data_IF_448300008261
#
_entry.id   IF_448300008261
#
_cell.length_a   1.000
_cell.length_b   1.000
_cell.length_c   1.000
_cell.angle_alpha   90.00
_cell.angle_beta   90.00
_cell.angle_gamma   90.00
#
_symmetry.space_group_name_H-M   'P 1'
#
loop_
_entity.id
_entity.type
_entity.pdbx_description
1 polymer ?
#
# COMPACT_ATOMS: atom_id res chain seq x y z
N UNK A 1 -11.84 -13.41 -30.79
CA UNK A 1 -12.49 -14.06 -30.01
C UNK A 1 -11.26 -14.26 -28.47
N UNK A 2 -11.15 -13.10 -27.72
CA UNK A 2 -10.20 -13.38 -26.57
C UNK A 2 -10.61 -12.94 -25.43
N UNK A 3 -12.04 -11.83 -25.53
CA UNK A 3 -11.98 -10.89 -24.72
C UNK A 3 -13.04 -12.22 -23.15
N UNK A 4 -13.49 -13.42 -23.33
CA UNK A 4 -14.26 -14.03 -22.41
C UNK A 4 -13.31 -14.99 -21.84
N UNK A 5 -12.39 -15.18 -21.43
CA UNK A 5 -11.50 -15.85 -20.31
C UNK A 5 -10.69 -15.17 -19.85
N UNK A 6 -10.90 -13.69 -19.44
CA UNK A 6 -10.73 -12.85 -18.24
C UNK A 6 -11.44 -12.71 -17.61
N UNK A 7 -13.19 -12.51 -17.95
CA UNK A 7 -13.89 -12.34 -16.82
C UNK A 7 -14.14 -13.55 -16.25
N UNK A 8 -14.23 -14.92 -16.75
CA UNK A 8 -14.43 -16.15 -16.21
C UNK A 8 -13.29 -16.36 -15.15
N UNK A 9 -11.81 -15.51 -15.24
CA UNK A 9 -10.97 -15.92 -13.99
C UNK A 9 -11.31 -15.03 -13.07
N UNK A 10 -11.47 -13.71 -13.36
CA UNK A 10 -12.04 -12.96 -11.76
C UNK A 10 -13.24 -13.65 -11.68
N UNK A 11 -14.12 -13.83 -12.33
CA UNK A 11 -15.24 -14.38 -11.48
C UNK A 11 -15.23 -16.16 -10.85
N UNK A 12 -14.31 -16.65 -11.25
CA UNK A 12 -13.90 -17.59 -10.29
C UNK A 12 -13.06 -17.26 -9.27
N UNK A 13 -12.39 -16.52 -9.34
CA UNK A 13 -11.09 -15.87 -8.44
C UNK A 13 -12.29 -15.14 -7.05
N UNK A 14 -13.18 -14.41 -7.47
CA UNK A 14 -14.16 -14.65 -6.51
C UNK A 14 -15.29 -14.96 -5.87
N UNK A 15 -15.40 -16.25 -6.65
CA UNK A 15 -15.91 -17.63 -5.82
C UNK A 15 -15.00 -18.17 -5.01
N UNK A 16 -13.72 -18.17 -5.62
CA UNK A 16 -12.55 -19.22 -4.35
C UNK A 16 -12.19 -18.21 -3.21
N UNK A 17 -12.50 -17.12 -3.15
CA UNK A 17 -12.18 -15.94 -1.69
C UNK A 17 -13.50 -16.27 -1.03
N UNK A 18 -14.32 -17.80 -0.84
CA UNK A 18 -14.37 -18.32 0.11
C UNK A 18 -15.09 -17.68 1.31
N UNK A 19 -16.11 -17.43 1.80
CA UNK A 19 -16.95 -17.52 2.86
C UNK A 19 -16.78 -16.50 4.16
N UNK A 20 -15.15 -16.29 4.20
CA UNK A 20 -14.49 -15.99 5.89
C UNK A 20 -13.81 -14.24 4.97
N UNK A 21 -13.47 -13.91 3.99
CA UNK A 21 -13.24 -12.91 3.22
C UNK A 21 -14.21 -11.86 3.38
N UNK A 22 -15.45 -12.30 3.17
CA UNK A 22 -16.68 -11.18 2.73
C UNK A 22 -16.99 -11.03 4.69
N UNK A 23 -16.70 -11.52 5.92
CA UNK A 23 -16.96 -10.86 7.03
C UNK A 23 -16.26 -10.04 7.29
N UNK A 24 -14.75 -10.43 7.22
CA UNK A 24 -14.07 -9.38 7.94
C UNK A 24 -14.26 -7.57 6.39
N UNK A 25 -14.58 -8.31 5.99
CA UNK A 25 -14.46 -6.78 4.15
C UNK A 25 -15.20 -5.67 4.69
N UNK A 26 -16.25 -6.32 5.83
CA UNK A 26 -17.72 -5.75 6.36
C UNK A 26 -16.63 -4.98 7.48
N UNK A 27 -16.15 -5.62 8.07
CA UNK A 27 -16.15 -5.29 9.15
C UNK A 27 -14.88 -3.78 9.04
N UNK A 28 -13.73 -3.92 8.24
CA UNK A 28 -13.04 -3.28 7.47
C UNK A 28 -13.78 -1.96 6.88
N UNK A 29 -14.76 -1.95 6.12
CA UNK A 29 -15.89 -0.91 5.47
C UNK A 29 -16.62 -0.06 6.49
N UNK A 30 -16.99 -0.99 7.81
CA UNK A 30 -17.40 -0.31 9.22
C UNK A 30 -16.97 0.62 9.67
N UNK A 31 -15.48 0.48 9.74
CA UNK A 31 -14.65 1.42 10.71
C UNK A 31 -13.90 1.83 9.44
N UNK A 32 -13.56 3.20 9.31
CA UNK A 32 -12.56 3.97 8.71
C UNK A 32 -11.08 3.40 9.37
N UNK A 33 -10.89 2.69 8.82
CA UNK A 33 -9.27 1.18 9.11
C UNK A 33 -8.10 1.78 8.52
N UNK A 34 -7.21 2.45 9.14
CA UNK A 34 -6.36 2.20 8.59
C UNK A 34 -5.40 1.52 7.91
N UNK A 35 -4.36 1.38 7.29
CA UNK A 35 -3.85 0.19 6.47
C UNK A 35 -3.02 -0.63 7.60
N UNK A 36 -2.23 0.12 8.58
CA UNK A 36 -1.73 -0.90 9.19
C UNK A 36 -2.67 -1.41 10.48
N UNK A 37 -3.67 -1.00 10.26
CA UNK A 37 -5.04 -1.97 10.85
C UNK A 37 -5.54 -3.13 10.41
N UNK A 38 -5.66 -2.79 9.22
CA UNK A 38 -5.88 -4.01 8.11
C UNK A 38 -4.77 -4.89 7.97
N UNK A 39 -3.72 -4.36 7.70
CA UNK A 39 -2.49 -5.17 8.17
C UNK A 39 -2.56 -6.70 9.29
N UNK A 40 -3.28 -6.09 10.54
CA UNK A 40 -3.16 -6.61 11.59
C UNK A 40 -4.26 -7.97 11.30
N UNK A 41 -5.25 -7.41 11.12
CA UNK A 41 -6.70 -8.39 10.32
C UNK A 41 -5.86 -9.61 9.39
N UNK A 42 -5.11 -9.02 8.48
CA UNK A 42 -4.47 -9.94 8.09
C UNK A 42 -3.89 -11.27 8.34
N UNK A 43 -2.72 -10.76 9.30
CA UNK A 43 -1.83 -11.59 10.04
C UNK A 43 -2.81 -12.68 11.45
N UNK A 44 -4.11 -11.56 11.59
CA UNK A 44 -4.74 -12.72 12.38
C UNK A 44 -5.68 -14.01 11.39
N UNK A 45 -6.51 -13.55 10.43
CA UNK A 45 -6.74 -14.61 9.38
C UNK A 45 -5.65 -15.43 9.05
N UNK A 46 -4.72 -15.26 8.87
CA UNK A 46 -3.65 -16.25 8.23
C UNK A 46 -3.08 -17.14 9.14
N UNK A 47 -3.00 -16.94 10.44
CA UNK A 47 -2.98 -17.55 11.56
C UNK A 47 -4.32 -17.94 12.04
N UNK A 48 -5.38 -18.09 11.27
CA UNK A 48 -6.79 -18.72 11.31
C UNK A 48 -6.63 -20.05 10.30
N UNK A 49 -5.88 -19.18 8.93
CA UNK A 49 -6.65 -20.10 8.15
C UNK A 49 -4.87 -21.24 7.44
N UNK A 50 -3.43 -20.96 8.41
CA UNK A 50 -2.66 -21.72 8.82
C UNK A 50 -2.48 -21.86 10.00
N UNK A 51 -2.54 -22.56 11.06
CA UNK A 51 -2.53 -22.65 12.42
C UNK A 51 -1.13 -23.56 12.61
N UNK A 52 -0.58 -24.03 11.93
CA UNK A 52 0.84 -24.69 11.98
C UNK A 52 2.38 -23.85 11.55
N UNK A 53 1.62 -22.39 10.85
CA UNK A 53 2.57 -21.54 10.76
C UNK A 53 2.83 -20.71 11.69
N UNK A 54 4.06 -19.96 11.53
CA UNK A 54 4.14 -18.81 12.24
C UNK A 54 4.39 -17.45 12.19
N UNK A 55 3.66 -16.37 12.17
CA UNK A 55 3.72 -15.01 11.61
C UNK A 55 4.02 -14.18 12.84
N UNK A 56 4.38 -12.93 12.25
CA UNK A 56 4.73 -11.77 12.68
C UNK A 56 4.41 -10.86 12.20
N UNK A 57 4.32 -9.22 12.78
CA UNK A 57 4.37 -8.26 12.01
C UNK A 57 5.31 -7.40 12.50
N UNK A 58 5.82 -6.66 11.50
CA UNK A 58 6.88 -5.25 12.14
C UNK A 58 6.71 -4.30 11.43
N UNK A 59 6.84 -2.85 12.25
CA UNK A 59 6.39 -1.68 11.83
C UNK A 59 7.53 -1.15 11.07
N UNK A 60 8.86 -2.00 10.71
CA UNK A 60 9.98 -1.18 10.37
C UNK A 60 10.77 -1.58 10.01
N UNK A 61 11.56 -1.73 8.98
CA UNK A 61 13.12 -2.66 8.87
C UNK A 61 14.43 -1.78 8.93
N UNK A 62 15.20 -2.20 9.70
CA UNK A 62 16.56 -1.53 10.12
C UNK A 62 16.98 -1.27 8.51
N UNK A 63 17.87 -0.14 7.95
CA UNK A 63 18.76 -0.23 7.06
C UNK A 63 20.02 -1.47 7.03
N UNK A 64 20.21 -1.70 8.13
CA UNK A 64 21.48 -2.73 8.93
C UNK A 64 20.96 -3.84 8.24
N UNK A 65 19.28 -4.24 8.28
CA UNK A 65 18.49 -5.75 7.86
C UNK A 65 18.66 -6.02 6.14
N UNK A 66 18.46 -4.64 5.53
CA UNK A 66 18.61 -4.83 3.86
C UNK A 66 19.93 -5.06 3.57
N UNK A 67 20.97 -4.12 4.21
CA UNK A 67 22.80 -4.68 3.75
C UNK A 67 23.25 -5.74 4.30
N UNK A 68 22.69 -6.50 5.02
CA UNK A 68 22.77 -7.73 5.56
C UNK A 68 22.78 -9.01 4.29
N UNK A 69 21.18 -8.94 4.07
CA UNK A 69 20.52 -9.68 2.98
C UNK A 69 21.08 -9.36 1.42
N UNK A 70 21.56 -8.14 1.45
CA UNK A 70 22.30 -7.89 0.04
C UNK A 70 23.67 -8.46 0.05
N UNK A 71 24.49 -8.45 1.35
CA UNK A 71 25.86 -9.41 1.01
C UNK A 71 25.76 -10.74 1.20
N UNK A 72 24.24 -11.23 1.52
CA UNK A 72 24.23 -12.47 1.61
C UNK A 72 24.33 -13.05 -0.02
N UNK A 73 24.09 -11.88 -1.16
CA UNK A 73 23.86 -12.19 -2.52
C UNK A 73 25.24 -11.68 -3.59
N UNK A 74 26.19 -10.87 -2.79
CA UNK A 74 27.30 -10.25 -3.00
C UNK A 74 27.85 -9.67 -2.13
N UNK A 75 29.07 -9.63 -2.02
CA UNK A 75 29.60 -9.09 -0.95
C UNK A 75 30.07 -7.67 -1.06
N UNK A 76 30.31 -7.26 -2.46
CA UNK A 76 30.13 -5.91 -2.77
C UNK A 76 29.17 -5.23 -2.66
N UNK A 77 27.94 -5.65 -2.43
CA UNK A 77 26.32 -5.07 -1.95
C UNK A 77 26.40 -4.72 -0.69
N UNK A 78 25.56 -3.78 -0.22
CA UNK A 78 25.07 -3.54 0.92
C UNK A 78 26.33 -2.77 1.89
N UNK A 79 27.25 -1.95 1.15
CA UNK A 79 29.03 -1.84 2.20
C UNK A 79 28.51 -0.48 2.79
N UNK A 80 27.13 0.37 2.86
CA UNK A 80 27.44 1.73 2.64
C UNK A 80 26.53 1.62 4.30
N UNK A 81 26.77 2.13 5.25
CA UNK A 81 25.52 2.98 6.14
C UNK A 81 26.07 4.24 7.20
N UNK A 82 26.01 5.05 6.36
CA UNK A 82 26.16 6.39 6.89
C UNK A 82 25.39 6.78 8.15
N UNK A 83 24.15 6.33 8.73
CA UNK A 83 23.51 6.40 9.92
C UNK A 83 23.12 5.13 10.36
N UNK A 84 23.75 4.58 11.48
CA UNK A 84 22.87 3.37 11.99
C UNK A 84 21.96 3.21 12.43
N UNK A 85 20.84 3.75 12.62
CA UNK A 85 19.65 4.05 13.30
C UNK A 85 19.05 4.21 12.25
N UNK A 86 18.77 4.29 11.25
CA UNK A 86 18.19 4.43 9.79
C UNK A 86 17.40 3.32 10.04
N UNK A 87 15.85 3.60 8.99
CA UNK A 87 15.17 2.89 8.60
C UNK A 87 13.83 3.14 7.69
N UNK A 88 13.74 2.02 7.36
CA UNK A 88 12.15 2.55 6.71
C UNK A 88 11.13 2.03 7.28
N UNK A 89 9.73 2.22 7.25
CA UNK A 89 8.77 2.89 8.63
C UNK A 89 7.38 2.92 6.85
N UNK A 90 7.24 1.04 6.24
CA UNK A 90 5.83 1.44 5.70
C UNK A 90 4.80 1.73 6.84
N UNK A 91 4.21 2.69 6.22
CA UNK A 91 2.29 3.03 6.96
C UNK A 91 1.93 1.67 7.42
N UNK A 92 1.63 0.82 6.69
CA UNK A 92 0.84 -0.83 6.82
C UNK A 92 1.41 -1.44 7.64
N UNK A 93 3.08 -1.54 7.72
CA UNK A 93 4.18 -2.35 8.07
C UNK A 93 4.56 -3.76 7.13
N UNK A 94 5.33 -4.80 7.67
CA UNK A 94 5.49 -6.15 6.87
C UNK A 94 5.10 -7.22 7.68
N UNK A 95 4.44 -8.06 7.23
CA UNK A 95 3.75 -9.46 7.66
C UNK A 95 5.07 -10.31 7.25
N UNK A 96 5.56 -11.18 8.30
CA UNK A 96 6.39 -12.33 7.82
C UNK A 96 5.83 -14.02 8.24
N UNK A 97 6.12 -14.65 7.59
CA UNK A 97 6.04 -16.19 8.27
C UNK A 97 6.88 -16.84 8.25
N UNK A 98 7.01 -17.94 9.34
CA UNK A 98 8.73 -18.30 9.52
C UNK A 98 8.77 -19.38 8.77
N UNK A 99 10.22 -19.93 7.71
CA UNK A 99 10.35 -21.11 6.48
C UNK A 99 10.62 -22.24 7.77
N UNK A 100 10.76 -23.24 6.81
CA UNK A 100 10.98 -24.70 8.11
C UNK A 100 12.58 -24.64 8.03
N UNK A 101 13.09 -23.59 8.01
CA UNK A 101 14.90 -23.60 8.08
C UNK A 101 15.20 -22.43 9.26
N UNK A 102 13.65 -21.96 9.86
CA UNK A 102 13.27 -20.71 10.48
C UNK A 102 14.01 -19.42 10.15
N UNK A 103 13.85 -19.65 9.19
CA UNK A 103 14.33 -17.80 8.92
C UNK A 103 12.91 -17.13 8.25
N UNK A 104 12.44 -15.92 8.97
CA UNK A 104 11.42 -15.10 8.51
C UNK A 104 11.56 -14.64 7.14
N UNK A 105 10.32 -14.67 6.12
CA UNK A 105 9.82 -14.68 5.18
C UNK A 105 9.20 -13.76 4.79
N UNK A 106 9.32 -12.47 4.17
CA UNK A 106 7.82 -11.37 3.85
C UNK A 106 7.14 -11.84 3.04
N UNK A 107 5.69 -11.80 3.59
CA UNK A 107 4.67 -12.19 2.51
C UNK A 107 3.96 -11.10 2.23
N UNK A 108 4.40 -10.16 2.97
CA UNK A 108 2.99 -8.57 2.64
C UNK A 108 3.54 -7.47 3.22
N UNK A 109 3.85 -6.65 2.40
CA UNK A 109 4.31 -4.96 3.14
C UNK A 109 3.23 -4.25 2.03
N UNK A 110 2.30 -3.34 3.27
CA UNK A 110 1.74 -2.45 2.51
C UNK A 110 1.81 -0.61 3.33
N UNK A 111 1.19 -0.14 1.76
CA UNK A 111 1.50 1.85 2.33
C UNK A 111 0.32 1.72 1.88
N UNK A 112 -0.36 3.45 2.02
CA UNK A 112 -0.93 4.25 1.70
C UNK A 112 -0.14 5.76 1.59
N UNK A 113 -0.80 5.77 0.45
CA UNK A 113 -0.58 7.25 -0.05
C UNK A 113 -1.31 8.10 -0.37
N UNK A 114 -1.96 9.57 0.39
CA UNK A 114 -3.21 10.39 0.32
C UNK A 114 -2.75 11.42 -1.07
N UNK A 115 -2.84 11.67 -1.75
CA UNK A 115 -2.64 12.85 -2.82
C UNK A 115 -3.72 13.75 -3.18
N UNK A 116 -3.81 15.03 -3.20
CA UNK A 116 -5.06 15.92 -3.66
C UNK A 116 -6.11 16.21 -2.89
N UNK A 117 -6.41 17.27 -2.36
CA UNK A 117 -7.49 17.58 -1.41
C UNK A 117 -8.62 18.19 -2.49
N UNK A 118 -9.10 18.79 -3.93
CA UNK A 118 -9.64 18.94 -4.40
C UNK A 118 -10.87 18.69 -4.07
N UNK A 119 -11.32 17.01 -4.29
CA UNK A 119 -12.87 16.78 -3.60
C UNK A 119 -13.02 17.52 -2.71
N UNK A 120 -12.41 17.41 -1.25
CA UNK A 120 -13.39 17.87 -0.51
C UNK A 120 -12.91 19.81 -0.42
N UNK A 121 -12.36 20.59 -0.99
CA UNK A 121 -11.93 21.72 -1.50
C UNK A 121 -13.03 22.16 -1.83
N UNK A 122 -14.00 21.36 -3.12
CA UNK A 122 -14.94 21.77 -3.78
C UNK A 122 -16.01 21.52 -3.49
N UNK A 123 -16.32 20.39 -2.78
CA UNK A 123 -17.59 20.42 -1.34
C UNK A 123 -17.49 21.15 -0.60
N UNK A 124 -16.58 21.37 0.03
CA UNK A 124 -16.60 22.86 1.16
C UNK A 124 -17.29 23.97 0.56
N UNK A 125 -17.21 24.50 -0.77
CA UNK A 125 -16.94 25.77 -1.58
C UNK A 125 -15.70 26.43 -1.08
N UNK A 126 -14.54 26.02 -0.86
CA UNK A 126 -13.40 26.42 -0.14
C UNK A 126 -12.63 26.85 -2.26
N UNK A 127 -12.24 27.89 -2.18
CA UNK A 127 -10.89 28.05 -3.62
C UNK A 127 -8.78 27.88 -2.84
N UNK A 128 -8.65 27.94 -3.78
CA UNK A 128 -7.32 27.35 -3.66
C UNK A 128 -6.44 28.55 -3.94
N UNK A 129 -5.13 28.09 -4.19
CA UNK A 129 -4.22 28.81 -5.27
C UNK A 129 -3.45 30.30 -3.93
N UNK A 130 -2.37 30.91 -4.71
CA UNK A 130 -1.91 31.69 -4.18
C UNK A 130 -2.81 32.86 -3.83
N UNK A 131 -3.94 33.45 -4.90
CA UNK A 131 -4.86 34.22 -4.65
C UNK A 131 -6.25 34.01 -3.76
N UNK A 132 -6.40 32.95 -3.45
CA UNK A 132 -7.51 31.96 -3.46
C UNK A 132 -8.91 32.10 -4.45
N UNK A 133 -8.10 32.18 -5.52
CA UNK A 133 -9.31 32.27 -6.66
C UNK A 133 -9.13 30.94 -8.04
N UNK A 134 -8.68 29.76 -7.52
CA UNK A 134 -8.59 28.91 -8.04
C UNK A 134 -9.36 27.73 -7.59
N UNK A 135 -10.11 26.89 -8.34
CA UNK A 135 -11.29 25.64 -7.44
C UNK A 135 -10.23 24.29 -7.19
N UNK A 136 -9.27 24.28 -7.98
CA UNK A 136 -7.72 22.97 -8.83
C UNK A 136 -6.88 23.77 -7.95
N UNK A 137 -6.18 22.74 -7.43
CA UNK A 137 -4.89 22.64 -6.91
C UNK A 137 -3.84 22.60 -7.84
N UNK A 138 -2.67 22.92 -7.85
CA UNK A 138 -1.54 22.28 -8.80
C UNK A 138 -0.94 21.10 -8.37
N UNK A 139 -1.26 19.94 -8.55
CA UNK A 139 -0.42 18.44 -7.90
C UNK A 139 1.08 18.80 -7.70
N UNK A 140 1.30 18.47 -6.61
CA UNK A 140 2.75 18.49 -6.01
C UNK A 140 3.08 16.66 -6.41
N UNK A 141 4.43 16.78 -5.94
CA UNK A 141 5.28 15.49 -6.54
C UNK A 141 5.70 14.80 -5.14
N UNK A 142 4.71 14.91 -4.15
CA UNK A 142 5.14 14.20 -3.14
C UNK A 142 5.32 12.48 -3.41
N UNK A 143 4.07 11.77 -3.83
CA UNK A 143 4.11 10.78 -4.61
C UNK A 143 5.48 10.06 -4.96
N UNK A 144 6.35 10.64 -5.35
CA UNK A 144 7.47 9.97 -5.74
C UNK A 144 8.33 9.46 -4.87
N UNK A 145 8.48 9.91 -3.49
CA UNK A 145 8.86 9.55 -2.50
C UNK A 145 8.42 7.83 -1.96
N UNK A 146 7.55 7.03 -2.48
CA UNK A 146 7.55 5.85 -2.34
C UNK A 146 8.25 4.85 -3.57
N UNK A 147 8.87 4.98 -4.45
CA UNK A 147 9.98 4.67 -4.88
C UNK A 147 10.88 4.25 -4.41
N UNK A 148 11.21 5.55 -2.85
CA UNK A 148 12.62 4.80 -2.38
C UNK A 148 12.22 3.39 -1.33
N UNK A 149 11.18 3.27 -0.56
CA UNK A 149 10.55 2.60 0.24
C UNK A 149 10.07 0.78 -0.78
N UNK A 150 10.05 1.61 -2.19
CA UNK A 150 9.80 0.53 -2.93
C UNK A 150 11.23 -0.23 -3.07
N UNK A 151 12.65 0.65 -3.64
CA UNK A 151 13.53 -0.02 -3.93
C UNK A 151 13.94 -0.42 -2.66
N UNK A 152 14.12 -0.26 -1.18
CA UNK A 152 14.69 -0.69 -0.12
C UNK A 152 13.98 -2.36 0.21
N UNK A 153 12.61 -2.81 -0.24
CA UNK A 153 12.25 -3.78 -0.34
C UNK A 153 12.64 -4.68 -1.06
N UNK A 154 12.56 -3.81 -2.60
CA UNK A 154 13.29 -4.86 -3.09
C UNK A 154 14.54 -5.27 -3.10
N UNK A 155 15.26 -4.24 -2.52
CA UNK A 155 16.62 -4.78 -2.28
C UNK A 155 16.87 -5.73 -1.29
N UNK A 156 16.06 -5.49 -0.17
CA UNK A 156 16.43 -6.61 0.94
C UNK A 156 15.35 -8.30 0.50
N UNK A 157 14.68 -8.08 -0.55
CA UNK A 157 13.58 -9.44 -1.03
C UNK A 157 14.58 -9.47 -2.48
N UNK A 158 15.39 -9.30 -2.75
CA UNK A 158 16.29 -9.59 -4.23
C UNK A 158 16.90 -10.55 -4.24
N UNK A 159 16.86 -11.32 -3.50
CA UNK A 159 17.41 -13.08 -3.18
C UNK A 159 15.36 -14.22 -3.43
N UNK A 160 14.52 -13.36 -3.29
CA UNK A 160 12.86 -13.92 -3.52
C UNK A 160 12.52 -14.01 -4.68
N UNK A 161 11.31 -14.70 -5.06
CA UNK A 161 10.92 -14.93 -6.36
C UNK A 161 9.72 -14.22 -6.30
N UNK A 162 9.31 -13.74 -5.17
CA UNK A 162 8.26 -12.49 -5.14
C UNK A 162 8.16 -11.19 -4.40
N UNK A 163 7.53 -10.60 -4.93
CA UNK A 163 7.22 -8.89 -4.54
C UNK A 163 6.21 -8.67 -3.94
N UNK A 164 5.40 -8.40 -2.41
CA UNK A 164 4.29 -8.33 -2.06
C UNK A 164 4.46 -7.20 -1.78
N UNK A 165 4.56 -6.26 -2.28
CA UNK A 165 4.48 -5.10 -1.99
C UNK A 165 2.89 -4.34 -2.27
N UNK A 166 2.09 -3.75 -1.89
CA UNK A 166 0.96 -3.15 -2.59
C UNK A 166 0.73 -1.44 -1.81
N UNK A 167 0.89 -0.92 -2.75
CA UNK A 167 0.13 0.39 -2.87
C UNK A 167 -0.65 0.79 -2.74
N UNK A 168 -1.33 1.68 -1.65
CA UNK A 168 -3.04 2.13 -2.07
C UNK A 168 -3.05 3.34 -2.28
N UNK A 169 -3.32 3.64 -3.12
CA UNK A 169 -3.40 5.47 -3.27
C UNK A 169 -4.80 6.32 -3.68
N UNK A 170 -4.82 7.38 -2.66
CA UNK A 170 -6.69 7.70 -2.54
C UNK A 170 -5.66 9.05 -2.82
N UNK A 171 -7.10 10.33 -3.79
CA UNK A 171 -7.37 11.67 -3.70
C UNK A 171 -7.29 12.12 -4.64
N UNK A 172 -7.64 13.35 -5.26
CA UNK A 172 -8.33 14.02 -6.39
C UNK A 172 -6.95 13.95 -7.40
N UNK A 173 -4.96 13.45 -7.08
CA UNK A 173 -4.45 13.41 -8.16
C UNK A 173 -4.12 11.98 -8.87
N UNK A 174 -5.34 10.93 -8.19
CA UNK A 174 -4.97 10.08 -8.36
C UNK A 174 -6.45 8.98 -9.09
N UNK A 175 -7.20 9.61 -9.80
CA UNK A 175 -8.31 9.82 -11.12
C UNK A 175 -8.09 8.68 -11.81
N UNK A 176 -8.70 7.84 -11.84
CA UNK A 176 -9.08 6.87 -12.87
C UNK A 176 -10.13 7.10 -14.03
N UNK A 177 -11.31 7.88 -13.45
CA UNK A 177 -12.61 8.39 -14.19
C UNK A 177 -12.46 10.18 -13.92
N UNK A 178 -13.14 10.48 -14.98
CA UNK A 178 -13.41 11.79 -15.41
C UNK A 178 -14.72 11.58 -14.03
N UNK A 179 -14.82 13.12 -13.42
CA UNK A 179 -15.91 13.18 -12.36
C UNK A 179 -16.33 14.48 -12.22
N UNK A 180 -17.45 14.76 -11.95
CA UNK A 180 -17.99 16.16 -11.33
C UNK A 180 -18.42 16.25 -10.22
N UNK A 181 -17.94 17.61 -9.62
CA UNK A 181 -18.98 17.71 -8.05
C UNK A 181 -19.38 19.30 -7.96
N UNK A 182 -20.32 18.54 -7.56
CA UNK A 182 -21.70 19.51 -7.24
C UNK A 182 -20.49 20.97 -6.12
N UNK A 183 -20.63 21.97 -6.14
CA UNK A 183 -20.15 22.70 -5.11
C UNK A 183 -21.20 24.09 -4.52
N UNK A 184 -21.36 23.91 -3.16
CA UNK A 184 -22.51 24.83 -2.46
C UNK A 184 -23.16 26.07 -3.13
N UNK A 185 -22.12 26.59 -3.65
CA UNK A 185 -22.94 27.64 -5.12
C UNK A 185 -23.70 27.06 -6.00
N UNK A 186 -23.89 25.91 -5.98
CA UNK A 186 -24.39 25.26 -7.12
C UNK A 186 -23.77 25.10 -8.63
N UNK A 187 -22.26 25.49 -8.28
CA UNK A 187 -21.55 25.55 -9.92
C UNK A 187 -20.97 24.21 -9.76
N UNK A 188 -21.12 23.31 -11.06
CA UNK A 188 -20.57 22.04 -11.41
C UNK A 188 -18.96 22.35 -11.87
N UNK A 189 -17.79 21.60 -11.07
CA UNK A 189 -16.36 21.51 -11.39
C UNK A 189 -16.05 20.54 -11.80
N UNK A 190 -15.72 19.94 -13.05
CA UNK A 190 -15.51 18.72 -13.56
C UNK A 190 -14.03 18.46 -13.47
N UNK A 191 -13.52 17.27 -12.79
CA UNK A 191 -12.15 16.79 -12.82
C UNK A 191 -11.43 15.51 -13.79
N UNK A 192 -10.84 16.36 -14.88
CA UNK A 192 -10.51 14.88 -15.41
C UNK A 192 -9.02 14.31 -15.00
#
# INVERSE_FOLDING_TARGET
MTKKNQSKRLTNQHKESKGVVGIFGDEAKSHDITVGKISLFVIEQLEKEFPQLSFQYKTSIKKEEINEALKKIDPELGQTLFVSNSSIIPDGGIIEVKDDNGNWRIVLVSEAKHQGKDIENIKAGKLVGAKNDQDLMAAGNAIERSHKNISEIANLMLSESHFPYVLFLEGSNFLTETISIKRPDGRVVTIE
#
